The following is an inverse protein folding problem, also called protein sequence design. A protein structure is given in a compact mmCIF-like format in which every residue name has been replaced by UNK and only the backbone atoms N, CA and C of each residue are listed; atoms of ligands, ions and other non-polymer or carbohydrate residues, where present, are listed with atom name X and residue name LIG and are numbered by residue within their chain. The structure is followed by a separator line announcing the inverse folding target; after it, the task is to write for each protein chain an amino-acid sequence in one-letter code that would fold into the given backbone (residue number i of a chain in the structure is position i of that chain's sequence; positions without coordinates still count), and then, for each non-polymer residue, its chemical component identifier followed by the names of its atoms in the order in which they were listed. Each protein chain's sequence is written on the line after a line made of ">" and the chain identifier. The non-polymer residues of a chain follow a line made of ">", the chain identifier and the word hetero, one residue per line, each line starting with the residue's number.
data_IF_036489515817
#
_entry.id   IF_036489515817
#
_cell.length_a   1.000
_cell.length_b   1.000
_cell.length_c   1.000
_cell.angle_alpha   90.00
_cell.angle_beta   90.00
_cell.angle_gamma   90.00
#
_symmetry.space_group_name_H-M   'P 1'
#
loop_
_entity.id
_entity.type
_entity.pdbx_description
1 polymer ?
#
# COMPACT_ATOMS: atom_id res chain seq x y z
N UNK A 1 -26.76 -41.21 -9.53
CA UNK A 1 -26.69 -40.59 -8.43
C UNK A 1 -26.42 -39.48 -8.93
N UNK A 2 -26.94 -38.41 -8.85
CA UNK A 2 -26.99 -36.77 -9.46
C UNK A 2 -26.26 -36.08 -7.63
N UNK A 3 -25.26 -35.69 -8.24
CA UNK A 3 -24.66 -34.90 -6.96
C UNK A 3 -24.72 -33.14 -7.01
N UNK A 4 -26.14 -32.53 -6.69
CA UNK A 4 -25.91 -31.23 -6.76
C UNK A 4 -25.06 -30.22 -6.27
N UNK A 5 -25.37 -29.09 -6.95
CA UNK A 5 -23.76 -27.94 -7.08
C UNK A 5 -24.16 -27.17 -5.37
N UNK A 6 -25.00 -27.34 -4.38
CA UNK A 6 -25.48 -26.76 -3.50
C UNK A 6 -24.37 -27.43 -2.47
N UNK A 7 -23.59 -28.29 -2.25
CA UNK A 7 -23.37 -28.79 -0.89
C UNK A 7 -21.78 -28.59 -0.79
N UNK A 8 -21.50 -28.15 -2.46
CA UNK A 8 -19.51 -27.43 -1.71
C UNK A 8 -19.74 -25.98 -1.69
N UNK A 9 -21.28 -25.18 -0.82
CA UNK A 9 -20.61 -24.14 -0.59
C UNK A 9 -20.97 -24.23 0.89
N UNK A 10 -21.35 -24.93 1.43
CA UNK A 10 -21.43 -24.96 3.05
C UNK A 10 -20.66 -25.76 3.58
N UNK A 11 -19.65 -25.90 2.97
CA UNK A 11 -18.10 -26.71 3.55
C UNK A 11 -17.36 -25.57 3.78
N UNK A 12 -17.36 -24.56 2.34
CA UNK A 12 -16.68 -23.44 2.61
C UNK A 12 -16.85 -22.00 3.87
N UNK A 13 -17.72 -21.88 4.10
CA UNK A 13 -18.41 -21.09 5.58
C UNK A 13 -17.39 -21.34 6.51
N UNK A 14 -17.82 -22.36 6.49
CA UNK A 14 -17.06 -23.53 8.17
C UNK A 14 -15.95 -23.31 8.42
N UNK A 15 -15.10 -23.45 7.32
CA UNK A 15 -13.47 -23.49 7.49
C UNK A 15 -12.98 -22.13 7.72
N UNK A 16 -13.58 -21.05 7.03
CA UNK A 16 -13.50 -19.64 7.47
C UNK A 16 -13.54 -19.22 8.53
N UNK A 17 -14.82 -19.54 9.36
CA UNK A 17 -14.97 -19.21 10.67
C UNK A 17 -14.52 -19.81 12.07
N UNK A 18 -13.83 -20.62 11.21
CA UNK A 18 -12.83 -21.33 12.69
C UNK A 18 -11.21 -20.87 12.88
N UNK A 19 -10.84 -19.69 11.51
CA UNK A 19 -9.85 -19.08 11.87
C UNK A 19 -9.49 -17.82 12.86
N UNK A 20 -10.56 -17.25 12.63
CA UNK A 20 -10.96 -16.49 13.11
C UNK A 20 -11.40 -16.01 14.39
N UNK A 21 -11.28 -17.29 15.42
CA UNK A 21 -11.75 -17.57 16.80
C UNK A 21 -10.51 -16.89 18.10
N UNK A 22 -9.60 -16.94 17.34
CA UNK A 22 -8.74 -16.35 18.49
C UNK A 22 -7.85 -14.71 18.60
N UNK A 23 -9.14 -13.76 17.46
CA UNK A 23 -8.90 -12.30 17.70
C UNK A 23 -9.50 -12.01 19.13
N UNK A 24 -8.83 -10.76 20.01
CA UNK A 24 -9.02 -10.28 21.26
C UNK A 24 -10.40 -9.77 20.68
N UNK A 25 -11.57 -9.92 21.56
CA UNK A 25 -13.02 -9.91 21.75
C UNK A 25 -13.30 -8.22 21.19
N UNK A 26 -13.69 -8.53 20.04
CA UNK A 26 -14.48 -7.00 19.22
C UNK A 26 -15.37 -5.97 20.27
N UNK A 27 -14.37 -5.79 21.43
CA UNK A 27 -15.14 -4.63 22.14
C UNK A 27 -14.12 -3.50 21.28
N UNK A 28 -13.69 -3.23 20.73
CA UNK A 28 -13.20 -1.74 20.63
C UNK A 28 -12.79 -1.47 19.06
N UNK A 29 -13.64 -2.13 18.27
CA UNK A 29 -14.15 -1.18 16.41
C UNK A 29 -14.35 -0.44 16.64
N UNK A 30 -14.75 0.92 17.74
CA UNK A 30 -14.95 2.36 17.63
C UNK A 30 -13.62 2.93 18.00
N UNK A 31 -12.51 2.33 17.97
CA UNK A 31 -11.11 3.05 18.27
C UNK A 31 -10.29 2.70 16.52
N UNK A 32 -10.66 1.87 15.59
CA UNK A 32 -10.71 1.74 14.35
C UNK A 32 -10.47 3.17 13.60
N UNK A 33 -9.97 3.89 13.95
CA UNK A 33 -10.00 5.52 12.98
C UNK A 33 -9.53 4.59 11.84
N UNK A 34 -10.11 4.82 10.18
CA UNK A 34 -9.58 4.54 9.43
C UNK A 34 -8.37 5.02 9.07
N UNK A 35 -7.53 4.09 8.44
CA UNK A 35 -5.94 4.57 8.30
C UNK A 35 -6.03 5.59 6.58
N UNK A 36 -5.58 6.75 7.56
CA UNK A 36 -5.97 7.84 6.48
C UNK A 36 -4.12 7.69 6.10
N UNK A 37 -4.04 7.67 4.80
CA UNK A 37 -2.68 7.88 4.35
C UNK A 37 -2.57 9.34 4.78
N UNK A 38 -0.98 9.64 4.57
CA UNK A 38 -0.85 11.21 4.85
C UNK A 38 -0.27 11.69 3.71
N UNK A 39 -0.28 12.33 2.41
CA UNK A 39 0.40 12.60 1.55
C UNK A 39 0.94 13.99 1.40
N UNK A 40 2.36 14.13 1.03
CA UNK A 40 2.88 15.49 0.58
C UNK A 40 2.07 15.99 -0.56
N UNK A 41 2.09 17.33 -0.92
CA UNK A 41 1.52 18.25 -2.48
C UNK A 41 2.17 17.28 -3.76
N UNK A 42 3.45 17.20 -3.36
CA UNK A 42 4.22 16.76 -4.80
C UNK A 42 3.72 14.98 -4.90
N UNK A 43 3.77 14.24 -4.04
CA UNK A 43 3.45 13.09 -3.88
C UNK A 43 1.88 12.65 -4.18
N UNK A 44 0.74 13.96 -4.10
CA UNK A 44 -0.40 14.52 -3.97
C UNK A 44 -0.33 14.34 -5.56
N UNK A 45 0.21 15.47 -6.30
CA UNK A 45 0.07 15.52 -7.54
C UNK A 45 0.70 14.29 -8.18
N UNK A 46 1.60 13.85 -8.23
CA UNK A 46 2.57 12.69 -8.89
C UNK A 46 1.64 11.38 -9.18
N UNK A 47 0.89 11.10 -7.93
CA UNK A 47 -0.18 10.21 -7.94
C UNK A 47 -1.39 10.67 -8.95
N UNK A 48 -1.73 11.76 -8.79
CA UNK A 48 -2.88 12.05 -9.86
C UNK A 48 -2.35 12.23 -11.15
N UNK A 49 -1.19 12.19 -11.68
CA UNK A 49 -0.13 11.92 -12.58
C UNK A 49 -0.36 10.61 -13.56
N UNK A 50 -0.16 9.64 -12.32
CA UNK A 50 -0.19 8.62 -12.82
C UNK A 50 -1.69 7.57 -13.05
N UNK A 51 -2.40 8.02 -12.19
CA UNK A 51 -3.60 8.12 -12.37
C UNK A 51 -4.47 8.42 -13.78
N UNK A 52 -3.85 9.88 -14.15
CA UNK A 52 -4.39 10.43 -15.30
C UNK A 52 -3.57 8.99 -16.77
N UNK A 53 -2.80 8.86 -16.80
CA UNK A 53 -1.67 7.80 -17.82
C UNK A 53 -2.15 6.39 -17.67
N UNK A 54 -2.79 5.96 -16.35
CA UNK A 54 -3.25 4.58 -16.40
C UNK A 54 -4.89 5.18 -16.81
N UNK A 55 -5.27 5.86 -16.97
CA UNK A 55 -6.75 5.92 -17.74
C UNK A 55 -6.67 5.89 -19.30
N UNK A 56 -5.57 6.44 -19.63
CA UNK A 56 -5.15 6.89 -20.96
C UNK A 56 -4.98 5.58 -21.73
N UNK A 57 -4.30 4.53 -21.01
CA UNK A 57 -3.32 3.19 -21.39
C UNK A 57 -4.94 2.48 -21.28
N UNK A 58 -6.02 2.20 -20.47
CA UNK A 58 -7.49 1.99 -21.04
C UNK A 58 -7.43 0.29 -20.52
N UNK A 59 -6.03 0.15 -20.21
CA UNK A 59 -6.52 -1.60 -19.90
C UNK A 59 -7.07 -2.16 -18.73
N UNK A 60 -7.66 -3.01 -18.66
CA UNK A 60 -7.88 -3.41 -17.24
C UNK A 60 -6.96 -3.34 -16.09
N UNK A 61 -6.27 -3.89 -15.79
CA UNK A 61 -5.28 -3.66 -14.60
C UNK A 61 -5.03 -2.25 -14.11
N UNK A 62 -4.65 -1.46 -15.23
CA UNK A 62 -4.90 0.00 -15.42
C UNK A 62 -5.57 0.60 -14.71
N UNK A 63 -6.71 0.66 -15.21
CA UNK A 63 -7.55 1.02 -14.72
C UNK A 63 -8.02 0.84 -13.33
N UNK A 64 -8.04 -0.64 -12.73
CA UNK A 64 -7.74 -0.41 -11.71
C UNK A 64 -7.15 0.17 -10.39
N UNK A 65 -5.86 0.18 -11.01
CA UNK A 65 -4.76 1.02 -11.10
C UNK A 65 -5.04 2.19 -10.25
N UNK A 66 -5.76 3.31 -11.43
CA UNK A 66 -6.51 4.40 -11.45
C UNK A 66 -7.45 4.63 -10.12
N UNK A 67 -8.17 3.82 -10.05
CA UNK A 67 -9.47 3.45 -8.99
C UNK A 67 -8.61 3.55 -7.77
N UNK A 68 -7.47 2.61 -7.29
CA UNK A 68 -6.83 2.49 -6.34
C UNK A 68 -6.86 3.83 -5.79
N UNK A 69 -5.81 4.19 -6.86
CA UNK A 69 -5.01 5.95 -6.36
C UNK A 69 -6.02 6.92 -6.51
N UNK A 70 -7.03 6.85 -7.11
CA UNK A 70 -8.17 7.72 -6.47
C UNK A 70 -8.98 7.29 -5.29
N UNK A 71 -9.14 6.03 -5.00
CA UNK A 71 -9.56 5.79 -3.78
C UNK A 71 -8.94 6.60 -2.28
N UNK A 72 -7.59 6.39 -2.79
CA UNK A 72 -6.46 6.64 -1.60
C UNK A 72 -6.17 7.95 -1.76
N UNK A 73 -6.26 8.69 -2.54
CA UNK A 73 -6.20 10.64 -2.58
C UNK A 73 -7.72 10.64 -2.15
N UNK A 74 -8.52 10.41 -2.09
CA UNK A 74 -10.09 10.46 -1.70
C UNK A 74 -10.01 10.76 0.29
N UNK A 75 -9.19 9.46 0.81
CA UNK A 75 -9.52 9.79 1.62
C UNK A 75 -7.86 10.04 2.37
N UNK A 76 -7.32 10.37 1.60
CA UNK A 76 -5.75 11.25 1.99
C UNK A 76 -6.02 12.43 2.97
N UNK A 77 -5.01 12.85 3.90
CA UNK A 77 -4.58 13.70 4.77
C UNK A 77 -3.76 14.00 3.71
N UNK A 78 -3.93 15.88 3.13
CA UNK A 78 -2.76 15.85 1.96
C UNK A 78 -2.17 17.33 2.74
N UNK A 79 -1.16 17.48 3.00
CA UNK A 79 -0.11 18.44 3.61
C UNK A 79 0.77 19.01 2.82
N UNK A 80 1.62 20.09 2.99
CA UNK A 80 2.73 20.67 2.29
C UNK A 80 3.79 19.40 2.52
N UNK A 81 4.48 19.25 1.49
CA UNK A 81 5.59 18.33 1.14
C UNK A 81 6.79 18.44 1.92
N UNK A 82 7.48 19.27 3.00
CA UNK A 82 7.92 19.32 3.99
C UNK A 82 7.57 19.09 5.26
N UNK A 83 5.81 19.03 5.19
CA UNK A 83 4.98 19.12 6.97
C UNK A 83 5.05 17.57 6.84
N UNK A 84 5.04 16.50 6.15
CA UNK A 84 4.76 15.27 6.02
C UNK A 84 4.74 14.57 7.62
N UNK A 85 6.05 14.55 7.71
CA UNK A 85 6.31 14.65 8.98
C UNK A 85 7.70 12.82 8.93
N UNK A 86 8.54 12.95 9.58
CA UNK A 86 9.43 11.87 10.20
C UNK A 86 8.09 10.17 10.17
N UNK A 87 8.75 9.04 9.56
CA UNK A 87 7.96 8.10 9.16
C UNK A 87 6.89 7.66 8.79
N UNK A 88 7.00 8.80 7.85
CA UNK A 88 5.55 8.56 6.71
C UNK A 88 6.15 7.95 5.34
N UNK A 89 5.84 7.05 4.43
CA UNK A 89 6.60 6.62 3.49
C UNK A 89 5.71 7.58 1.91
N UNK A 90 6.85 8.28 1.56
CA UNK A 90 7.04 9.24 0.82
C UNK A 90 7.27 8.54 -0.55
N UNK A 91 7.15 9.49 -1.79
CA UNK A 91 7.57 8.63 -3.05
C UNK A 91 9.00 8.79 -3.47
N UNK A 92 9.82 8.75 -2.67
CA UNK A 92 11.63 9.26 -2.52
C UNK A 92 11.81 8.20 -1.24
N UNK A 93 11.19 7.72 -0.06
CA UNK A 93 11.85 7.09 0.78
C UNK A 93 11.92 5.35 0.20
N UNK A 94 13.28 4.97 1.74
CA UNK A 94 13.31 3.85 1.88
C UNK A 94 13.02 2.86 3.03
N UNK A 95 11.55 2.21 2.07
CA UNK A 95 10.83 1.21 2.99
C UNK A 95 10.94 0.04 3.55
N UNK A 96 10.98 -0.08 4.68
CA UNK A 96 11.32 -1.96 5.36
C UNK A 96 9.90 -2.20 5.67
N UNK A 97 8.73 -2.76 5.04
CA UNK A 97 7.83 -3.82 5.32
C UNK A 97 7.86 -5.07 5.07
N UNK A 98 6.88 -5.60 5.52
CA UNK A 98 6.34 -7.20 5.70
C UNK A 98 5.19 -7.33 5.08
N UNK A 99 4.78 -8.57 4.56
CA UNK A 99 3.46 -8.85 3.58
C UNK A 99 2.84 -10.34 4.20
N UNK A 100 2.06 -9.80 4.77
CA UNK A 100 1.62 -11.15 5.83
C UNK A 100 2.91 -11.48 7.07
N UNK A 101 2.75 -12.61 6.95
CA UNK A 101 3.78 -13.49 7.49
C UNK A 101 4.99 -13.78 7.02
N UNK A 102 5.36 -12.87 5.99
CA UNK A 102 6.60 -13.30 5.05
C UNK A 102 7.49 -12.43 5.83
N UNK A 103 8.80 -12.55 5.18
CA UNK A 103 10.15 -12.07 5.53
C UNK A 103 10.10 -10.37 5.54
N UNK A 104 10.57 -9.82 6.33
CA UNK A 104 11.07 -8.41 5.74
C UNK A 104 11.46 -7.88 4.44
N UNK A 105 11.10 -6.90 3.84
CA UNK A 105 11.66 -6.38 2.95
C UNK A 105 12.20 -4.97 3.11
N UNK A 106 13.19 -4.72 2.29
CA UNK A 106 13.54 -3.06 1.95
C UNK A 106 13.65 -2.30 0.91
N UNK A 107 13.30 -1.75 0.32
CA UNK A 107 12.77 -1.07 -0.84
C UNK A 107 12.75 0.37 -1.33
N UNK A 108 13.34 1.14 -2.22
CA UNK A 108 13.23 2.52 -2.48
C UNK A 108 12.31 3.09 -3.48
N UNK A 109 11.26 3.70 -2.70
CA UNK A 109 10.00 4.10 -3.52
C UNK A 109 10.59 5.26 -4.44
N UNK A 110 9.87 5.08 -5.72
CA UNK A 110 10.38 6.56 -6.44
C UNK A 110 8.90 6.25 -7.80
N UNK A 111 8.56 7.68 -8.35
CA UNK A 111 7.44 7.50 -9.23
C UNK A 111 7.63 7.22 -10.39
N UNK A 112 8.60 7.43 -11.05
CA UNK A 112 8.67 7.29 -12.00
C UNK A 112 9.69 6.29 -12.82
N UNK A 113 9.32 5.17 -13.78
CA UNK A 113 10.46 4.21 -14.19
C UNK A 113 11.36 4.84 -14.60
N UNK A 114 12.48 3.89 -14.02
CA UNK A 114 13.50 3.89 -14.81
C UNK A 114 14.29 2.39 -15.55
N UNK A 115 14.77 2.67 -16.23
CA UNK A 115 14.79 1.16 -17.06
C UNK A 115 15.59 0.14 -16.31
N UNK A 116 15.67 0.06 -14.94
CA UNK A 116 16.73 -0.16 -14.34
C UNK A 116 16.15 -1.77 -13.77
N UNK A 117 16.05 -3.03 -14.29
CA UNK A 117 15.66 -4.31 -13.41
C UNK A 117 16.86 -4.14 -11.49
N UNK A 118 16.47 -3.12 -11.11
CA UNK A 118 17.35 -3.12 -10.18
C UNK A 118 15.93 -3.38 -8.53
N UNK A 119 16.24 -4.26 -8.17
CA UNK A 119 14.73 -4.93 -7.14
C UNK A 119 15.18 -4.30 -5.94
N UNK A 120 15.90 -3.61 -5.55
CA UNK A 120 15.85 -2.48 -4.24
C UNK A 120 14.84 -1.52 -4.68
N UNK A 121 14.48 -1.19 -5.65
CA UNK A 121 13.68 -0.22 -5.72
C UNK A 121 11.88 -0.64 -5.85
N UNK A 122 10.89 0.26 -5.76
CA UNK A 122 9.53 0.00 -6.06
C UNK A 122 9.30 1.56 -6.64
N UNK A 123 8.55 0.68 -7.98
CA UNK A 123 7.73 2.20 -8.71
C UNK A 123 6.41 2.20 -7.53
N UNK A 124 6.15 3.62 -7.62
CA UNK A 124 4.58 4.17 -6.89
C UNK A 124 3.90 3.63 -8.40
N UNK A 125 3.97 3.70 -8.72
CA UNK A 125 2.73 2.91 -10.06
C UNK A 125 2.59 2.01 -9.88
N UNK A 126 2.68 1.14 -9.13
CA UNK A 126 2.13 -0.80 -9.00
C UNK A 126 1.28 -0.32 -7.57
N UNK A 127 0.75 -2.07 -7.73
CA UNK A 127 -0.18 -1.59 -6.32
C UNK A 127 0.25 -2.25 -5.25
N UNK A 128 1.50 -2.56 -4.98
CA UNK A 128 1.97 -2.19 -3.56
C UNK A 128 2.78 -0.95 -3.29
N UNK A 129 3.25 -0.13 -4.47
CA UNK A 129 3.93 0.90 -4.33
C UNK A 129 2.64 2.00 -4.04
N UNK A 130 1.29 1.82 -4.71
CA UNK A 130 0.59 2.87 -3.99
C UNK A 130 -0.48 2.39 -3.12
N UNK A 131 0.03 0.81 -2.28
CA UNK A 131 -0.49 0.68 -0.83
C UNK A 131 0.66 1.46 0.01
N UNK A 132 1.94 1.40 0.07
CA UNK A 132 2.77 1.52 0.97
C UNK A 132 2.55 3.41 0.44
N UNK A 133 3.04 4.06 -0.22
CA UNK A 133 2.84 5.67 -0.22
C UNK A 133 2.05 6.00 0.98
N UNK A 134 1.99 7.06 2.10
CA UNK A 134 1.28 7.89 2.73
C UNK A 134 1.14 6.81 4.32
N UNK A 135 1.56 5.91 4.18
CA UNK A 135 1.64 5.28 5.47
C UNK A 135 2.50 5.23 6.06
N UNK A 136 2.54 5.32 7.69
CA UNK A 136 3.67 5.33 8.79
C UNK A 136 4.16 4.49 8.82
N UNK A 137 4.98 4.23 10.16
CA UNK A 137 5.57 3.01 10.32
C UNK A 137 4.80 2.30 11.38
N UNK A 138 4.77 1.16 11.59
CA UNK A 138 3.40 0.37 12.12
C UNK A 138 2.24 0.52 11.33
N UNK A 139 1.95 0.64 10.83
CA UNK A 139 0.60 1.08 10.01
C UNK A 139 0.60 -0.42 8.77
N UNK A 140 -0.44 -0.86 8.56
CA UNK A 140 -0.94 -2.06 7.53
C UNK A 140 -2.02 -1.93 6.92
N UNK A 141 -1.95 -2.19 5.67
CA UNK A 141 -2.77 -1.84 4.80
C UNK A 141 -3.16 -3.16 3.69
N UNK A 142 -4.79 -3.80 3.18
CA UNK A 142 -4.62 -4.52 2.68
C UNK A 142 -3.63 -4.11 1.03
N UNK A 143 -3.45 -5.48 0.84
CA UNK A 143 -2.68 -4.90 -0.61
C UNK A 143 -3.46 -5.85 -1.81
N UNK A 144 -3.90 -5.11 -2.56
CA UNK A 144 -5.28 -5.18 -3.89
C UNK A 144 -3.83 -5.57 -4.95
N UNK A 145 -4.26 -6.82 -5.25
CA UNK A 145 -3.83 -6.85 -6.85
C UNK A 145 -5.23 -7.06 -7.29
N UNK A 146 -4.79 -7.37 -9.17
CA UNK A 146 -5.95 -7.25 -10.30
C UNK A 146 -6.86 -7.68 -9.97
N UNK A 147 -7.06 -8.58 -9.19
CA UNK A 147 -8.60 -9.13 -8.92
C UNK A 147 -8.56 -9.79 -7.35
N UNK A 148 -8.00 -9.95 -6.43
CA UNK A 148 -7.95 -10.59 -5.20
C UNK A 148 -7.22 -9.39 -4.10
N UNK A 149 -7.42 -9.97 -2.95
CA UNK A 149 -6.75 -9.47 -1.41
C UNK A 149 -5.55 -10.25 -1.25
N UNK A 150 -4.13 -9.86 -2.06
CA UNK A 150 -3.03 -10.84 -1.61
C UNK A 150 -2.80 -11.10 0.02
N UNK A 151 -3.36 -9.77 0.71
CA UNK A 151 -2.79 -10.02 1.86
C UNK A 151 -2.71 -8.56 3.01
N UNK A 152 -1.55 -8.22 3.62
CA UNK A 152 -1.55 -7.25 4.32
C UNK A 152 -0.06 -7.16 4.66
N UNK A 153 0.13 -5.40 4.13
CA UNK A 153 1.40 -4.94 3.88
C UNK A 153 1.45 -4.28 5.24
N UNK A 154 2.48 -4.12 5.80
CA UNK A 154 2.53 -3.54 7.01
C UNK A 154 4.07 -2.91 6.94
N UNK A 155 4.38 -1.59 7.33
CA UNK A 155 5.59 -0.75 7.42
C UNK A 155 6.47 -0.65 8.66
N UNK A 156 6.81 -1.37 8.62
CA UNK A 156 8.16 -1.84 9.81
C UNK A 156 9.24 -0.33 9.74
N UNK A 157 9.77 0.05 8.70
CA UNK A 157 10.64 1.46 8.74
C UNK A 157 10.80 2.04 7.81
N UNK A 158 10.74 4.01 7.58
CA UNK A 158 10.53 4.59 6.85
C UNK A 158 12.35 5.32 7.01
N UNK A 159 13.31 5.45 6.17
CA UNK A 159 13.96 5.83 6.17
C UNK A 159 14.06 7.15 4.87
N UNK A 160 13.79 8.65 5.23
CA UNK A 160 13.99 9.49 4.26
C UNK A 160 15.29 9.65 3.52
N UNK A 161 15.39 9.68 2.43
CA UNK A 161 16.32 9.73 0.92
C UNK A 161 17.52 10.90 2.30
N UNK A 162 18.79 10.31 2.07
CA UNK A 162 19.37 11.32 2.83
C UNK A 162 19.29 12.40 2.45
N UNK A 163 19.65 13.43 3.06
CA UNK A 163 19.90 14.91 2.18
C UNK A 163 21.74 14.99 2.30
N UNK A 164 21.49 15.14 0.96
CA UNK A 164 23.24 15.42 0.22
C UNK A 164 24.25 15.88 1.17
N UNK A 165 23.43 16.96 1.81
CA UNK A 165 24.36 17.84 2.80
C UNK A 165 24.81 17.56 3.93
N UNK A 166 24.98 16.62 4.36
CA UNK A 166 25.16 15.98 5.82
C UNK A 166 25.83 14.99 5.48
N UNK A 167 27.04 14.82 4.68
CA UNK A 167 28.10 14.21 4.47
C UNK A 167 29.91 15.11 4.11
N UNK A 168 29.48 16.38 4.55
CA UNK A 168 30.54 17.32 4.25
C UNK A 168 30.86 18.21 5.59
N UNK A 169 30.71 17.66 6.53
CA UNK A 169 31.02 18.01 8.00
C UNK A 169 31.87 16.79 8.96
N UNK A 170 32.96 16.06 8.40
CA UNK A 170 34.10 15.66 8.95
C UNK A 170 35.63 16.11 8.20
#
# INVERSE_FOLDING_TARGET
>A
MRYTSQDRLRNGAGLIARQYNHLPALRDISMLRPIRARLGTYDYWQLNEHRRRFQEIGTAPFLRLAQLIRAKMADAEVVNTRDVGPGVVTGASRVSFVLGAGQPQTRTLYHWTYPDHDRSRLAVGTYLGVTLIGLRVGQGMALLDSEDVLGTVTVLAVQDPADPCSSLND
#
